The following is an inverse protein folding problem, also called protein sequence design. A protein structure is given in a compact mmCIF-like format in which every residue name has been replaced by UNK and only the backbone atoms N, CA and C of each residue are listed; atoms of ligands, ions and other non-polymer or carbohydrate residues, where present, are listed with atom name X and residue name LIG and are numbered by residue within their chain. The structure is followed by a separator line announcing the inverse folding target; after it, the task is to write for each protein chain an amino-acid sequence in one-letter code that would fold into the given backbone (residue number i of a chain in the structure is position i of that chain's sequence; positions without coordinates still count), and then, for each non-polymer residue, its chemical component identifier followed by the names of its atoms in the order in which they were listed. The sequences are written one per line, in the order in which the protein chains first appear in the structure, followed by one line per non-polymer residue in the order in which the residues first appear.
data_IF_158655976180
#
_entry.id   IF_158655976180
#
_cell.length_a   1.000
_cell.length_b   1.000
_cell.length_c   1.000
_cell.angle_alpha   90.00
_cell.angle_beta   90.00
_cell.angle_gamma   90.00
#
_symmetry.space_group_name_H-M   'P 1'
#
loop_
_entity.id
_entity.type
_entity.pdbx_description
1 polymer ?
#
# COMPACT_ATOMS: atom_id res chain seq x y z
N UNK A 1 39.26 43.87 -37.45
CA UNK A 1 38.12 43.36 -37.97
C UNK A 1 37.92 41.98 -37.40
N UNK A 2 38.00 42.15 -36.20
CA UNK A 2 36.69 42.95 -35.11
C UNK A 2 35.31 42.00 -35.76
N UNK A 3 35.13 41.21 -34.46
CA UNK A 3 33.77 40.69 -34.18
C UNK A 3 33.48 39.76 -33.31
N UNK A 4 34.60 40.05 -31.93
CA UNK A 4 34.11 39.86 -30.48
C UNK A 4 32.78 40.23 -30.17
N UNK A 5 31.56 39.83 -30.27
CA UNK A 5 30.46 39.95 -29.54
C UNK A 5 30.53 39.88 -27.84
N UNK A 6 31.19 40.42 -27.33
CA UNK A 6 30.82 40.55 -25.79
C UNK A 6 29.64 40.13 -25.37
N UNK A 7 29.43 38.78 -24.89
CA UNK A 7 28.74 38.98 -23.45
C UNK A 7 28.71 39.94 -22.52
N UNK A 8 27.71 40.65 -22.99
CA UNK A 8 27.35 41.94 -21.86
C UNK A 8 27.04 41.47 -20.95
N UNK A 9 27.46 40.96 -19.30
CA UNK A 9 27.11 40.18 -18.61
C UNK A 9 27.12 41.45 -17.77
N UNK A 10 25.79 42.07 -17.83
CA UNK A 10 25.66 43.39 -17.19
C UNK A 10 24.07 43.58 -17.29
N UNK A 11 23.73 41.77 -16.51
CA UNK A 11 21.80 41.77 -16.15
C UNK A 11 22.05 41.01 -14.60
N UNK A 12 22.79 41.26 -13.72
CA UNK A 12 23.07 41.40 -12.23
C UNK A 12 21.94 42.60 -11.63
N UNK A 13 20.75 42.48 -11.60
CA UNK A 13 19.32 42.77 -11.31
C UNK A 13 19.06 42.05 -10.23
N UNK A 14 20.08 42.11 -9.12
CA UNK A 14 19.96 42.15 -8.10
C UNK A 14 19.29 43.90 -7.60
N UNK A 15 18.39 43.87 -8.11
CA UNK A 15 17.36 45.09 -6.70
C UNK A 15 16.90 44.73 -5.77
N UNK A 16 18.67 44.60 -4.85
CA UNK A 16 18.54 44.96 -3.83
C UNK A 16 18.76 46.46 -3.78
N UNK A 17 17.38 47.19 -3.72
CA UNK A 17 17.60 48.52 -3.10
C UNK A 17 18.36 48.62 -1.55
N UNK A 18 19.08 49.13 -1.16
CA UNK A 18 19.87 49.98 -0.09
C UNK A 18 18.62 50.25 1.35
N UNK A 19 16.78 49.33 1.29
CA UNK A 19 16.31 49.64 1.93
C UNK A 19 15.76 48.20 2.29
N UNK A 20 15.64 46.96 1.47
CA UNK A 20 15.38 46.28 1.77
C UNK A 20 13.50 45.78 1.37
N UNK A 21 13.20 46.92 1.10
CA UNK A 21 11.04 47.15 0.46
C UNK A 21 11.53 46.64 -1.04
N UNK A 22 11.42 45.32 -0.94
CA UNK A 22 10.64 45.01 -2.65
C UNK A 22 8.87 45.35 -2.51
N UNK A 23 8.58 46.12 -3.29
CA UNK A 23 7.16 46.53 -3.13
C UNK A 23 6.09 45.15 -4.13
N UNK A 24 5.30 44.68 -3.62
CA UNK A 24 4.49 44.02 -4.40
C UNK A 24 3.85 44.30 -5.82
N UNK A 25 4.14 42.93 -6.74
CA UNK A 25 4.11 43.53 -7.95
C UNK A 25 2.45 43.52 -8.03
N UNK A 26 2.12 44.04 -8.94
CA UNK A 26 0.94 44.83 -9.63
C UNK A 26 -0.43 43.12 -9.74
N UNK A 27 0.08 42.36 -9.90
CA UNK A 27 -0.79 40.98 -9.83
C UNK A 27 -1.00 40.72 -8.63
N UNK A 28 -0.11 40.57 -7.49
CA UNK A 28 -0.35 40.41 -5.77
C UNK A 28 -1.62 40.84 -5.52
N UNK A 29 -1.36 42.39 -5.45
CA UNK A 29 -2.48 43.62 -5.51
C UNK A 29 -3.73 43.47 -5.82
N UNK A 30 -3.60 43.28 -7.09
CA UNK A 30 -5.33 42.38 -8.14
C UNK A 30 -5.92 41.08 -7.48
N UNK A 31 -4.74 40.00 -6.92
CA UNK A 31 -5.16 38.82 -6.34
C UNK A 31 -6.02 39.36 -4.98
N UNK A 32 -5.56 40.25 -4.47
CA UNK A 32 -6.08 40.67 -2.93
C UNK A 32 -7.20 41.20 -2.87
N UNK A 33 -7.58 42.19 -4.30
CA UNK A 33 -8.70 42.53 -4.44
C UNK A 33 -9.73 41.31 -4.80
N UNK A 34 -9.27 40.25 -5.73
CA UNK A 34 -10.25 39.36 -6.05
C UNK A 34 -10.42 38.63 -4.86
N UNK A 35 -9.78 38.10 -3.79
CA UNK A 35 -10.00 37.46 -2.58
C UNK A 35 -10.78 38.56 -1.73
N UNK A 36 -10.55 39.92 -1.69
CA UNK A 36 -11.15 40.08 -1.04
C UNK A 36 -13.22 40.68 -1.41
N UNK A 37 -13.41 40.90 -2.52
CA UNK A 37 -14.33 40.82 -3.34
C UNK A 37 -15.15 39.43 -3.35
N UNK A 38 -14.62 38.48 -3.78
CA UNK A 38 -14.31 36.93 -3.30
C UNK A 38 -15.43 36.75 -2.03
N UNK A 39 -14.54 37.49 -0.66
CA UNK A 39 -14.82 36.84 0.49
C UNK A 39 -16.38 37.79 0.98
N UNK A 40 -16.55 39.18 0.57
CA UNK A 40 -17.22 40.16 0.47
C UNK A 40 -18.77 39.31 0.40
N UNK A 41 -18.43 38.76 -0.91
CA UNK A 41 -20.26 38.33 -1.80
C UNK A 41 -20.40 37.24 -1.12
N UNK A 42 -19.17 36.27 -0.27
CA UNK A 42 -19.92 35.31 0.12
C UNK A 42 -20.42 35.43 1.81
N UNK A 43 -20.02 36.97 2.32
CA UNK A 43 -20.61 37.69 3.56
C UNK A 43 -21.78 38.08 3.65
N UNK A 44 -21.98 38.62 2.58
CA UNK A 44 -22.85 39.90 1.84
C UNK A 44 -23.54 39.78 0.22
N UNK A 45 -24.23 38.04 0.68
CA UNK A 45 -24.38 37.95 -0.75
C UNK A 45 -25.86 38.64 -1.26
N UNK A 46 -26.71 39.50 -0.54
CA UNK A 46 -28.10 40.46 -0.32
C UNK A 46 -27.35 41.80 -1.05
N UNK A 47 -26.16 42.28 -0.82
CA UNK A 47 -25.40 43.41 -1.39
C UNK A 47 -24.02 43.24 -1.86
N UNK A 48 -23.93 42.82 -3.18
CA UNK A 48 -22.72 42.59 -3.74
C UNK A 48 -22.15 43.97 -3.94
N UNK A 49 -20.95 43.90 -3.80
CA UNK A 49 -20.08 45.20 -4.88
C UNK A 49 -19.89 44.71 -6.12
N UNK A 50 -20.61 46.14 -6.83
CA UNK A 50 -21.11 46.21 -8.22
C UNK A 50 -20.22 45.93 -9.51
N UNK A 51 -20.42 45.34 -10.77
CA UNK A 51 -18.96 45.12 -10.98
C UNK A 51 -18.43 46.23 -11.88
N UNK A 52 -19.41 47.40 -11.74
CA UNK A 52 -18.74 48.66 -11.95
C UNK A 52 -17.69 48.99 -11.25
N UNK A 53 -18.24 48.71 -10.02
CA UNK A 53 -16.89 49.31 -9.17
C UNK A 53 -15.58 48.22 -8.93
N UNK A 54 -16.06 46.96 -9.25
CA UNK A 54 -14.83 45.46 -9.50
C UNK A 54 -14.09 46.33 -9.87
N UNK A 55 -14.61 46.61 -11.63
CA UNK A 55 -13.87 47.17 -12.71
C UNK A 55 -13.00 48.50 -12.32
N UNK A 56 -13.55 49.04 -11.91
CA UNK A 56 -13.11 50.31 -11.58
C UNK A 56 -11.35 50.29 -10.80
N UNK A 57 -11.75 49.79 -9.35
CA UNK A 57 -11.24 49.37 -8.79
C UNK A 57 -9.60 48.72 -9.46
N UNK A 58 -10.16 47.36 -10.20
CA UNK A 58 -9.18 46.81 -11.08
C UNK A 58 -8.30 48.08 -11.81
N UNK A 59 -8.99 48.77 -12.78
CA UNK A 59 -8.17 49.61 -13.68
C UNK A 59 -7.29 50.81 -12.92
N UNK A 60 -7.51 51.22 -11.61
CA UNK A 60 -6.95 51.61 -10.45
C UNK A 60 -5.29 51.16 -10.14
N UNK A 61 -5.62 49.49 -9.82
CA UNK A 61 -4.67 49.02 -9.52
C UNK A 61 -3.57 49.23 -10.45
N UNK A 62 -3.89 48.47 -11.55
CA UNK A 62 -3.19 48.64 -13.03
C UNK A 62 -2.75 49.92 -13.46
N UNK A 63 -3.31 50.86 -13.42
CA UNK A 63 -2.99 52.55 -13.63
C UNK A 63 -2.09 53.30 -12.07
N UNK A 64 -3.35 54.10 -11.93
CA UNK A 64 -2.56 55.46 -10.95
C UNK A 64 -1.75 54.59 -9.98
N UNK A 65 -2.23 53.68 -8.91
CA UNK A 65 -1.64 52.98 -7.78
C UNK A 65 -0.17 51.91 -8.22
N UNK A 66 -0.10 51.53 -9.38
CA UNK A 66 1.07 51.03 -9.81
C UNK A 66 2.42 51.95 -10.56
N UNK A 67 1.78 53.17 -11.20
CA UNK A 67 2.34 54.52 -11.16
C UNK A 67 3.46 54.91 -9.61
N UNK A 68 2.15 55.28 -8.64
CA UNK A 68 3.00 55.67 -7.82
C UNK A 68 3.72 54.96 -7.14
N UNK A 69 2.66 53.91 -6.23
CA UNK A 69 3.87 52.50 -5.68
C UNK A 69 5.13 51.78 -6.54
N UNK A 70 5.26 52.50 -7.83
CA UNK A 70 6.62 51.67 -8.95
C UNK A 70 6.15 50.23 -8.89
N UNK A 71 4.83 49.51 -8.57
CA UNK A 71 4.97 48.39 -8.59
C UNK A 71 5.18 47.85 -9.50
N UNK A 72 6.14 46.31 -9.39
CA UNK A 72 7.18 45.92 -10.68
C UNK A 72 5.64 45.05 -10.95
N UNK A 73 5.84 44.48 -12.37
CA UNK A 73 4.40 43.99 -13.48
C UNK A 73 5.48 42.16 -13.54
N UNK A 74 6.64 42.63 -13.44
CA UNK A 74 7.30 40.82 -13.15
C UNK A 74 6.26 40.17 -12.25
N UNK A 75 6.59 38.94 -12.46
CA UNK A 75 5.75 37.65 -11.20
C UNK A 75 7.19 37.57 -10.80
N UNK A 76 7.26 37.16 -9.38
CA UNK A 76 8.25 36.36 -8.91
C UNK A 76 8.63 35.35 -9.87
N UNK A 77 10.04 34.47 -9.97
CA UNK A 77 10.12 33.66 -10.25
C UNK A 77 10.09 32.09 -10.28
N UNK A 78 9.72 31.37 -10.81
CA UNK A 78 8.60 30.07 -10.89
C UNK A 78 9.82 29.32 -10.13
N UNK A 79 9.67 28.47 -9.01
CA UNK A 79 10.42 27.95 -8.07
C UNK A 79 9.94 26.40 -8.54
N UNK A 80 10.97 25.30 -9.01
CA UNK A 80 10.71 24.08 -9.16
C UNK A 80 11.44 23.18 -8.22
N UNK A 81 10.84 22.43 -7.56
CA UNK A 81 10.91 21.25 -6.26
C UNK A 81 11.38 19.72 -7.08
N UNK A 82 12.26 19.52 -6.79
CA UNK A 82 12.66 17.96 -7.65
C UNK A 82 13.06 17.20 -6.58
N UNK A 83 13.47 15.69 -6.81
CA UNK A 83 13.41 14.72 -6.18
C UNK A 83 14.53 15.06 -4.49
N UNK A 84 15.38 15.49 -4.51
CA UNK A 84 16.48 16.28 -3.52
C UNK A 84 16.02 17.02 -2.57
N UNK A 85 14.68 17.44 -3.10
CA UNK A 85 13.90 18.24 -2.23
C UNK A 85 12.76 17.42 -1.66
N UNK A 86 12.40 16.44 -2.12
CA UNK A 86 11.67 15.44 -1.78
C UNK A 86 11.98 14.24 -0.54
N UNK A 87 13.55 13.59 -0.58
CA UNK A 87 14.32 13.64 0.28
C UNK A 87 14.33 14.15 1.71
N UNK A 88 14.87 15.42 1.40
CA UNK A 88 15.06 16.75 2.83
C UNK A 88 13.54 16.85 3.34
N UNK A 89 12.52 16.78 2.97
CA UNK A 89 11.26 16.89 3.56
C UNK A 89 10.67 15.46 4.29
N UNK A 90 11.01 14.26 3.56
CA UNK A 90 11.09 13.31 3.90
C UNK A 90 11.92 12.72 5.52
N UNK A 91 13.09 13.72 5.03
CA UNK A 91 14.20 13.35 5.94
C UNK A 91 13.69 13.99 7.67
N UNK A 92 13.90 15.51 7.25
CA UNK A 92 12.74 15.82 7.96
C UNK A 92 11.90 15.77 8.80
N UNK A 93 10.89 15.18 8.22
CA UNK A 93 9.19 14.73 8.59
C UNK A 93 9.50 13.28 9.38
N UNK A 94 10.13 12.63 9.08
CA UNK A 94 10.62 11.05 9.37
C UNK A 94 11.34 10.79 10.24
N UNK A 95 13.07 11.84 10.20
CA UNK A 95 14.18 11.50 11.05
C UNK A 95 14.39 12.37 11.73
N UNK A 96 14.41 13.42 11.89
CA UNK A 96 14.77 14.72 12.10
C UNK A 96 14.01 16.01 12.89
N UNK A 97 12.62 15.47 12.60
CA UNK A 97 11.34 16.48 12.95
C UNK A 97 11.05 16.23 14.41
N UNK A 98 11.40 17.14 15.50
CA UNK A 98 10.87 16.91 16.97
C UNK A 98 9.28 17.90 17.04
N UNK A 99 8.53 18.27 16.34
CA UNK A 99 7.54 18.90 16.15
C UNK A 99 6.98 17.40 16.16
N UNK A 100 6.01 17.60 17.60
CA UNK A 100 4.81 16.42 18.05
C UNK A 100 3.54 17.05 17.76
N UNK A 101 2.95 16.13 16.70
CA UNK A 101 1.58 16.76 16.47
C UNK A 101 0.68 16.08 17.41
N UNK A 102 -0.42 16.71 17.67
CA UNK A 102 -1.36 16.60 18.26
C UNK A 102 -2.64 15.13 18.32
N UNK A 103 -1.96 14.81 17.25
CA UNK A 103 -2.36 13.40 16.69
C UNK A 103 -1.28 12.54 15.72
N UNK A 104 -0.76 11.66 16.24
CA UNK A 104 0.69 10.83 15.14
C UNK A 104 0.46 10.69 13.87
N UNK A 105 -1.40 10.04 13.67
CA UNK A 105 -1.69 10.35 12.31
C UNK A 105 -1.18 11.30 11.63
N UNK A 106 -1.62 12.28 12.24
CA UNK A 106 -1.26 14.18 10.90
C UNK A 106 0.17 13.62 10.01
N UNK A 107 1.18 13.17 10.84
CA UNK A 107 2.74 12.80 10.23
C UNK A 107 2.21 12.00 8.62
N UNK A 108 1.63 11.06 8.82
CA UNK A 108 1.43 9.72 8.02
C UNK A 108 0.14 10.42 6.75
N UNK A 109 -0.77 11.01 7.32
CA UNK A 109 -1.94 11.71 6.35
C UNK A 109 -1.04 12.98 5.63
N UNK A 110 -0.40 13.00 6.01
CA UNK A 110 0.69 14.86 5.28
C UNK A 110 1.29 14.26 4.22
N UNK A 111 2.46 12.83 4.76
CA UNK A 111 3.12 12.47 4.18
C UNK A 111 2.43 11.73 2.63
N UNK A 112 1.20 11.16 2.59
CA UNK A 112 0.47 10.44 1.92
C UNK A 112 -0.39 11.54 1.05
N UNK A 113 -0.71 12.85 1.63
CA UNK A 113 -1.26 13.57 0.57
C UNK A 113 0.01 14.24 0.02
N UNK A 114 1.57 14.70 0.22
CA UNK A 114 2.52 15.00 -0.20
C UNK A 114 2.88 14.18 -1.24
N UNK A 115 3.02 12.51 -0.80
CA UNK A 115 3.19 12.13 -2.29
C UNK A 115 2.17 11.80 -3.21
N UNK A 116 0.69 12.17 -2.98
CA UNK A 116 0.16 11.80 -3.95
C UNK A 116 -0.35 12.90 -4.46
N UNK A 117 -0.11 14.81 -4.41
CA UNK A 117 0.48 15.38 -4.63
C UNK A 117 1.37 15.56 -5.92
N UNK A 118 2.51 15.26 -5.13
CA UNK A 118 3.85 15.01 -5.85
C UNK A 118 3.96 14.29 -7.31
N UNK A 119 3.36 13.35 -6.73
CA UNK A 119 3.53 11.78 -8.09
C UNK A 119 2.03 12.18 -9.19
N UNK A 120 1.40 13.15 -8.78
CA UNK A 120 0.16 13.42 -9.81
C UNK A 120 0.01 14.88 -10.23
N UNK A 121 0.71 15.61 -9.90
CA UNK A 121 0.64 17.06 -9.97
C UNK A 121 -0.56 17.51 -10.13
N UNK A 122 -1.24 17.02 -8.38
CA UNK A 122 -2.41 17.39 -8.28
C UNK A 122 -2.49 18.93 -7.46
N UNK A 123 -3.78 19.17 -7.37
CA UNK A 123 -3.59 20.58 -7.18
C UNK A 123 -4.32 20.13 -5.79
N UNK A 124 -4.02 20.84 -4.71
CA UNK A 124 -4.37 20.31 -2.73
C UNK A 124 -5.53 20.41 -2.58
N UNK A 125 -6.40 21.52 -3.68
CA UNK A 125 -7.60 21.47 -3.68
C UNK A 125 -8.63 20.23 -4.04
N UNK A 126 -7.89 19.28 -5.23
CA UNK A 126 -8.70 18.05 -5.53
C UNK A 126 -8.60 17.22 -4.52
N UNK A 127 -7.76 16.99 -3.63
CA UNK A 127 -7.74 15.79 -2.32
C UNK A 127 -8.52 16.33 -1.15
N UNK A 128 -8.17 17.57 -0.79
CA UNK A 128 -8.77 18.29 0.46
C UNK A 128 -9.32 19.50 0.00
N UNK A 129 -10.25 19.66 1.35
CA UNK A 129 -10.56 20.87 1.27
C UNK A 129 -10.05 22.19 0.91
N UNK A 130 -10.25 23.13 -0.45
CA UNK A 130 -9.39 24.30 -0.37
C UNK A 130 -10.17 25.12 0.20
N UNK A 131 -9.49 26.33 1.05
CA UNK A 131 -10.04 27.73 1.59
C UNK A 131 -11.05 28.29 0.21
N UNK A 132 -10.74 28.39 -0.67
CA UNK A 132 -11.73 28.45 -1.79
C UNK A 132 -13.61 27.75 -1.33
N UNK A 133 -13.56 26.94 -1.04
CA UNK A 133 -14.68 25.86 -0.90
C UNK A 133 -15.11 25.41 0.70
N UNK A 134 -14.20 26.68 1.45
CA UNK A 134 -14.42 26.23 2.73
C UNK A 134 -16.11 25.78 3.39
N UNK A 135 -15.74 24.52 4.61
CA UNK A 135 -17.27 24.22 4.72
C UNK A 135 -18.39 23.21 3.41
N UNK A 136 -17.64 23.13 2.57
CA UNK A 136 -18.35 21.99 1.16
C UNK A 136 -18.15 20.66 1.34
N UNK A 137 -16.99 20.17 2.63
CA UNK A 137 -16.76 18.59 2.70
C UNK A 137 -16.44 17.86 1.68
N UNK A 138 -16.01 18.58 0.63
CA UNK A 138 -15.05 18.37 -0.67
C UNK A 138 -13.56 17.43 -0.59
N UNK A 139 -13.47 16.28 -1.09
CA UNK A 139 -11.88 15.83 -0.93
C UNK A 139 -12.27 14.38 -1.39
N UNK A 140 -10.82 13.96 -0.88
CA UNK A 140 -10.89 12.55 -1.57
C UNK A 140 -11.42 11.73 -0.53
N UNK A 141 -12.56 10.42 -0.39
CA UNK A 141 -12.96 9.63 -0.40
C UNK A 141 -12.57 8.36 -0.45
N UNK A 142 -12.92 7.78 0.46
CA UNK A 142 -12.35 5.73 0.00
C UNK A 142 -13.34 5.48 -1.25
N UNK A 143 -14.24 5.71 -1.85
CA UNK A 143 -15.07 5.09 -2.93
C UNK A 143 -14.24 5.70 -4.08
N UNK A 144 -13.32 6.80 -4.15
CA UNK A 144 -12.72 7.56 -5.21
C UNK A 144 -11.28 7.16 -4.68
N UNK A 145 -10.65 5.79 -4.69
CA UNK A 145 -9.76 4.93 -4.29
C UNK A 145 -10.48 3.73 -4.89
N UNK A 146 -9.08 3.13 -5.62
CA UNK A 146 -9.15 2.08 -6.22
C UNK A 146 -7.69 1.51 -5.58
N UNK A 147 -7.95 0.19 -5.25
CA UNK A 147 -6.24 -0.94 -4.77
C UNK A 147 -6.58 -2.19 -5.75
N UNK A 148 -5.50 -2.20 -6.37
CA UNK A 148 -5.59 -3.58 -7.07
C UNK A 148 -3.79 -4.09 -6.79
N UNK A 149 -3.73 -5.62 -6.78
CA UNK A 149 -2.74 -6.20 -7.44
C UNK A 149 -3.05 -6.89 -8.58
N UNK A 150 -1.68 -6.48 -9.18
CA UNK A 150 -1.25 -7.26 -10.90
C UNK A 150 -0.22 -7.90 -11.14
N UNK A 151 0.32 -8.65 -12.03
CA UNK A 151 1.26 -9.00 -12.82
C UNK A 151 2.05 -7.90 -13.09
N UNK A 152 3.43 -7.06 -13.03
CA UNK A 152 4.12 -6.34 -13.78
C UNK A 152 4.81 -6.66 -15.03
N UNK A 153 5.45 -5.72 -15.64
CA UNK A 153 6.07 -6.32 -16.65
C UNK A 153 7.19 -7.55 -16.29
N UNK A 154 7.54 -7.65 -14.98
CA UNK A 154 8.94 -9.42 -14.68
C UNK A 154 7.83 -10.11 -14.32
N UNK A 155 6.31 -10.43 -14.67
CA UNK A 155 5.44 -11.25 -14.07
C UNK A 155 5.64 -11.61 -12.33
N UNK A 156 6.18 -10.57 -11.87
CA UNK A 156 5.99 -10.35 -10.57
C UNK A 156 4.64 -9.72 -9.64
N UNK A 157 4.18 -9.91 -8.40
CA UNK A 157 2.84 -9.05 -8.07
C UNK A 157 3.26 -8.28 -7.35
N UNK A 158 2.51 -6.81 -8.31
CA UNK A 158 2.97 -5.84 -7.71
C UNK A 158 1.61 -4.85 -7.23
N UNK A 159 1.29 -3.94 -5.66
CA UNK A 159 0.16 -3.56 -5.54
C UNK A 159 0.26 -2.29 -6.41
N UNK A 160 -0.95 -1.70 -6.35
CA UNK A 160 -1.00 -0.40 -7.62
C UNK A 160 -2.33 0.24 -6.58
N UNK A 161 -2.56 1.82 -6.55
CA UNK A 161 -3.45 2.36 -6.29
C UNK A 161 -3.92 3.08 -7.39
N UNK A 162 -5.17 3.80 -7.39
CA UNK A 162 -5.87 4.89 -8.31
C UNK A 162 -6.49 6.00 -7.57
N UNK A 163 -6.18 6.99 -7.70
CA UNK A 163 -6.94 7.96 -6.79
C UNK A 163 -7.42 8.61 -8.02
N UNK A 164 -9.25 8.66 -7.40
CA UNK A 164 -10.23 9.91 -8.69
C UNK A 164 -9.95 11.28 -8.13
N UNK A 165 -9.50 12.15 -8.93
CA UNK A 165 -9.45 13.67 -8.28
C UNK A 165 -10.77 14.51 -8.47
N UNK A 166 -10.89 15.39 -7.73
CA UNK A 166 -12.18 16.36 -7.39
C UNK A 166 -11.56 17.44 -8.44
N UNK A 167 -11.83 17.54 -10.01
CA UNK A 167 -10.94 18.49 -10.45
C UNK A 167 -11.94 19.76 -10.54
N UNK A 168 -11.63 20.91 -10.99
CA UNK A 168 -12.17 22.50 -11.22
C UNK A 168 -12.93 22.19 -12.02
N UNK A 169 -14.24 22.41 -12.25
CA UNK A 169 -15.24 22.47 -13.30
C UNK A 169 -15.64 20.72 -13.31
N UNK A 170 -15.67 20.00 -13.06
CA UNK A 170 -16.24 18.58 -12.99
C UNK A 170 -16.82 18.27 -11.34
N UNK A 171 -17.61 18.86 -11.27
CA UNK A 171 -18.37 18.75 -9.99
C UNK A 171 -19.40 17.91 -10.40
N UNK A 172 -20.02 18.30 -11.68
CA UNK A 172 -21.46 17.69 -12.04
C UNK A 172 -20.76 17.04 -13.10
N UNK A 173 -19.92 16.64 -13.82
CA UNK A 173 -19.44 15.46 -14.52
C UNK A 173 -18.30 14.50 -13.82
N UNK A 174 -18.90 13.38 -12.75
CA UNK A 174 -17.76 12.67 -12.12
C UNK A 174 -17.22 11.82 -13.21
N UNK A 175 -17.45 11.29 -14.13
CA UNK A 175 -17.27 10.50 -15.16
C UNK A 175 -16.17 11.41 -15.99
N UNK A 176 -16.13 12.57 -16.03
CA UNK A 176 -14.45 13.00 -16.43
C UNK A 176 -13.39 13.40 -15.70
N UNK A 177 -13.89 13.29 -14.43
CA UNK A 177 -12.67 13.20 -13.30
C UNK A 177 -11.50 12.69 -13.57
N UNK A 178 -10.63 13.27 -13.62
CA UNK A 178 -9.42 12.74 -14.13
C UNK A 178 -8.82 11.59 -12.87
N UNK A 179 -8.25 10.38 -12.99
CA UNK A 179 -7.49 9.24 -12.35
C UNK A 179 -5.98 9.31 -12.41
N UNK A 180 -5.92 8.95 -11.09
CA UNK A 180 -4.10 8.64 -11.52
C UNK A 180 -4.10 7.37 -10.63
N UNK A 181 -2.97 6.82 -11.11
CA UNK A 181 -2.49 5.46 -10.62
C UNK A 181 -1.21 5.38 -9.83
N UNK A 182 -0.44 4.93 -8.60
CA UNK A 182 0.52 4.95 -8.16
C UNK A 182 1.07 3.11 -8.47
N UNK A 183 1.68 2.79 -8.41
CA UNK A 183 2.31 1.64 -8.06
C UNK A 183 3.55 1.25 -6.58
N UNK A 184 4.04 0.38 -6.25
CA UNK A 184 4.75 0.33 -5.76
C UNK A 184 6.17 0.15 -6.20
N UNK A 185 6.47 0.29 -7.17
CA UNK A 185 7.45 0.37 -8.38
C UNK A 185 8.13 -1.14 -8.52
N UNK A 186 8.11 -1.36 -10.18
CA UNK A 186 9.33 -2.55 -10.50
C UNK A 186 10.39 -2.85 -9.36
N UNK A 187 11.48 -1.88 -8.85
CA UNK A 187 12.10 -2.01 -8.19
C UNK A 187 11.80 -1.70 -6.50
N UNK A 188 12.71 -2.04 -5.58
CA UNK A 188 12.82 -1.83 -4.13
C UNK A 188 13.43 -0.22 -4.37
N UNK A 189 12.02 0.53 -3.53
CA UNK A 189 12.68 2.00 -3.35
C UNK A 189 12.39 2.39 -1.99
N UNK A 190 12.88 3.42 -1.43
CA UNK A 190 13.44 3.84 0.52
C UNK A 190 12.00 4.02 0.61
N UNK A 191 11.46 3.41 1.52
CA UNK A 191 10.03 3.65 2.29
C UNK A 191 9.27 4.87 2.10
N UNK A 192 10.21 6.02 1.98
CA UNK A 192 9.73 7.30 1.89
C UNK A 192 8.99 7.93 0.60
N UNK A 193 9.96 6.58 -0.31
CA UNK A 193 9.16 7.19 -1.87
C UNK A 193 8.03 6.15 -2.60
N UNK A 194 7.89 5.32 -1.22
CA UNK A 194 6.41 4.16 -1.81
C UNK A 194 4.74 5.15 -1.70
N UNK A 195 4.60 5.02 -2.84
CA UNK A 195 2.91 6.13 -2.36
C UNK A 195 2.22 5.29 -1.86
N UNK A 196 1.85 3.93 -1.93
CA UNK A 196 1.09 2.50 -1.30
C UNK A 196 1.30 2.85 0.10
N UNK A 197 2.59 3.04 0.84
CA UNK A 197 2.45 2.84 2.05
C UNK A 197 1.76 3.59 3.45
N UNK A 198 1.81 4.93 3.40
CA UNK A 198 1.03 5.54 3.96
C UNK A 198 -0.09 6.00 3.90
N UNK A 199 -0.98 4.86 2.49
CA UNK A 199 -2.04 4.94 2.42
C UNK A 199 -2.96 3.64 3.35
N UNK A 200 -1.85 2.46 3.23
CA UNK A 200 -2.27 1.29 3.88
C UNK A 200 -1.94 1.43 4.98
N UNK A 201 -1.19 1.94 5.76
CA UNK A 201 -1.36 2.58 6.86
C UNK A 201 -2.63 2.85 7.18
N UNK A 202 -3.32 3.94 6.79
CA UNK A 202 -4.33 4.81 6.75
C UNK A 202 -5.74 3.91 6.76
N UNK A 203 -5.25 2.66 5.89
CA UNK A 203 -6.63 2.02 5.87
C UNK A 203 -6.82 0.87 6.80
N UNK A 204 -5.20 0.63 7.72
CA UNK A 204 -5.81 -0.57 8.92
C UNK A 204 -5.95 0.01 9.85
N UNK A 205 -5.71 2.18 9.79
CA UNK A 205 -5.59 2.57 11.13
C UNK A 205 -7.53 2.49 11.42
N UNK A 206 -8.08 2.66 10.07
CA UNK A 206 -9.19 3.06 10.72
C UNK A 206 -9.69 1.63 11.25
N UNK A 207 -10.82 1.16 12.85
CA UNK A 207 -11.42 0.63 13.58
C UNK A 207 -11.87 -0.67 12.68
N UNK A 208 -12.21 -0.63 11.57
CA UNK A 208 -12.12 -2.24 10.15
C UNK A 208 -10.99 -3.35 10.49
N UNK A 209 -11.13 -4.27 11.48
CA UNK A 209 -9.56 -4.96 11.88
C UNK A 209 -9.20 -5.41 10.81
N UNK A 210 -10.21 -5.79 9.52
CA UNK A 210 -9.69 -5.89 7.83
C UNK A 210 -10.53 -5.00 6.88
N UNK A 211 -10.17 -4.89 5.59
CA UNK A 211 -11.31 -4.95 4.85
C UNK A 211 -11.16 -5.88 3.65
N UNK A 212 -12.26 -6.00 2.91
CA UNK A 212 -13.07 -7.25 1.97
C UNK A 212 -11.82 -6.87 0.93
N UNK A 213 -11.28 -7.69 0.09
CA UNK A 213 -11.16 -7.36 -1.40
C UNK A 213 -12.05 -8.14 -2.14
N UNK A 214 -12.56 -7.40 -3.13
CA UNK A 214 -13.61 -8.32 -3.87
C UNK A 214 -12.93 -8.27 -5.18
N UNK A 215 -13.83 -9.73 -5.51
CA UNK A 215 -12.92 -10.39 -7.01
C UNK A 215 -13.93 -9.78 -7.94
N UNK A 216 -13.03 -9.78 -9.03
CA UNK A 216 -14.04 -9.82 -10.30
C UNK A 216 -14.43 -10.56 -11.00
N UNK A 217 -16.20 -10.32 -11.35
CA UNK A 217 -17.43 -10.93 -11.70
C UNK A 217 -16.61 -12.30 -12.36
N UNK A 218 -15.80 -12.35 -13.22
CA UNK A 218 -14.91 -13.19 -13.86
C UNK A 218 -13.96 -14.25 -13.17
N UNK A 219 -13.64 -13.77 -11.99
CA UNK A 219 -12.64 -14.83 -11.34
C UNK A 219 -13.62 -15.67 -10.25
N UNK A 220 -14.60 -15.02 -9.91
CA UNK A 220 -15.75 -15.74 -8.59
C UNK A 220 -15.69 -17.26 -9.19
N UNK A 221 -15.97 -17.90 -10.14
CA UNK A 221 -15.84 -19.36 -10.76
C UNK A 221 -14.36 -19.96 -11.30
N UNK A 222 -13.45 -18.84 -10.96
CA UNK A 222 -12.35 -19.78 -11.62
C UNK A 222 -11.69 -20.39 -10.66
N UNK A 223 -11.10 -21.50 -10.55
CA UNK A 223 -10.35 -22.19 -9.70
C UNK A 223 -8.86 -22.01 -9.54
N UNK A 224 -8.86 -21.36 -8.29
CA UNK A 224 -7.47 -21.22 -7.36
C UNK A 224 -6.04 -21.99 -7.49
N UNK A 225 -6.69 -23.17 -7.14
CA UNK A 225 -5.70 -24.52 -7.85
C UNK A 225 -6.32 -25.02 -9.03
N UNK A 226 -5.19 -24.97 -10.36
CA UNK A 226 -5.54 -25.13 -10.88
C UNK A 226 -5.22 -26.90 -11.18
N UNK A 227 -5.44 -27.57 -12.35
CA UNK A 227 -4.98 -29.13 -12.75
C UNK A 227 -4.00 -28.43 -13.60
N UNK A 228 -2.38 -28.46 -13.42
CA UNK A 228 -1.42 -27.98 -14.57
C UNK A 228 -1.43 -29.36 -15.28
N UNK A 229 -1.54 -30.61 -15.01
CA UNK A 229 -1.03 -32.06 -15.14
C UNK A 229 -1.44 -31.93 -16.54
N UNK A 230 -2.39 -31.19 -17.54
CA UNK A 230 -3.12 -31.36 -18.80
C UNK A 230 -3.42 -30.24 -19.44
N UNK A 231 -2.16 -29.86 -20.28
CA UNK A 231 -1.97 -28.56 -21.64
C UNK A 231 -3.69 -28.24 -21.53
N UNK A 232 -4.16 -26.53 -21.39
CA UNK A 232 -5.65 -26.59 -21.46
C UNK A 232 -6.13 -26.66 -20.05
N UNK A 233 -6.15 -27.22 -19.45
CA UNK A 233 -7.60 -27.87 -18.47
C UNK A 233 -7.29 -26.78 -17.58
N UNK A 234 -8.42 -25.77 -17.97
CA UNK A 234 -9.15 -24.94 -16.70
C UNK A 234 -9.90 -25.68 -15.59
N UNK A 235 -9.43 -26.69 -15.45
CA UNK A 235 -9.98 -27.80 -14.38
C UNK A 235 -9.39 -27.48 -12.84
N UNK A 236 -10.66 -27.46 -11.44
CA UNK A 236 -10.32 -27.61 -10.09
C UNK A 236 -8.78 -28.97 -10.03
N UNK A 237 -8.20 -28.52 -9.22
CA UNK A 237 -6.77 -29.88 -9.36
C UNK A 237 -7.19 -31.06 -8.49
N UNK A 238 -6.99 -32.26 -8.70
CA UNK A 238 -7.60 -33.48 -8.25
C UNK A 238 -6.64 -33.90 -7.12
N UNK A 239 -7.20 -34.41 -6.44
CA UNK A 239 -6.94 -34.84 -5.22
C UNK A 239 -5.80 -36.19 -5.39
N UNK A 240 -6.29 -37.03 -6.05
CA UNK A 240 -5.44 -38.47 -6.59
C UNK A 240 -3.86 -37.60 -6.96
N UNK A 241 -3.92 -37.09 -7.86
CA UNK A 241 -2.65 -36.56 -8.62
C UNK A 241 -1.95 -35.44 -7.47
N UNK A 242 -2.49 -34.74 -6.41
CA UNK A 242 -1.67 -34.02 -5.39
C UNK A 242 -1.05 -35.01 -4.35
N UNK A 243 -2.06 -36.04 -4.48
CA UNK A 243 -2.10 -36.83 -3.23
C UNK A 243 -0.43 -38.03 -3.71
N UNK A 244 -0.62 -38.62 -4.91
CA UNK A 244 0.47 -39.18 -5.50
C UNK A 244 2.33 -38.05 -5.65
N UNK A 245 1.70 -36.62 -6.23
CA UNK A 245 2.93 -35.88 -5.97
C UNK A 245 3.75 -36.08 -4.43
N UNK A 246 2.68 -35.84 -3.68
CA UNK A 246 2.96 -35.55 -2.36
C UNK A 246 3.75 -36.68 -1.98
N UNK A 247 3.29 -37.64 -1.97
CA UNK A 247 3.88 -39.44 -1.63
C UNK A 247 5.35 -39.43 -2.36
N UNK A 248 5.38 -38.82 -3.59
CA UNK A 248 6.90 -38.67 -4.10
C UNK A 248 7.24 -37.90 -3.13
N UNK A 249 7.20 -36.86 -2.87
CA UNK A 249 7.68 -35.56 -2.49
C UNK A 249 8.44 -36.12 -1.22
N UNK A 250 7.57 -37.53 -0.07
CA UNK A 250 7.98 -37.72 1.20
C UNK A 250 8.81 -38.86 1.01
N UNK A 251 9.11 -39.57 0.33
CA UNK A 251 9.50 -40.42 0.12
C UNK A 251 11.31 -39.85 -0.57
N UNK A 252 11.68 -38.89 -1.11
CA UNK A 252 12.36 -38.27 -1.79
C UNK A 252 12.99 -37.04 -0.40
N UNK A 253 12.17 -36.77 0.69
CA UNK A 253 12.19 -36.16 2.34
C UNK A 253 13.18 -37.14 2.83
N UNK A 254 13.32 -38.62 2.62
CA UNK A 254 13.58 -39.68 3.46
C UNK A 254 12.53 -40.63 4.50
N UNK A 255 11.40 -40.80 3.75
CA UNK A 255 10.29 -40.96 4.39
C UNK A 255 9.86 -42.67 3.77
N UNK A 256 10.33 -43.81 3.99
CA UNK A 256 10.02 -45.06 3.12
C UNK A 256 8.48 -45.17 3.64
N UNK A 257 8.05 -44.63 4.19
CA UNK A 257 5.99 -44.17 4.47
C UNK A 257 6.08 -43.32 4.72
N UNK A 258 5.99 -42.36 3.59
CA UNK A 258 5.65 -40.52 3.50
C UNK A 258 4.12 -40.76 4.37
N UNK A 259 3.89 -39.68 5.34
CA UNK A 259 2.98 -39.11 6.05
C UNK A 259 1.81 -38.68 4.43
N UNK A 260 0.61 -38.94 4.99
CA UNK A 260 -0.37 -38.41 4.16
C UNK A 260 -0.94 -37.28 4.26
N UNK A 261 -1.97 -36.76 3.93
CA UNK A 261 -2.68 -35.39 3.85
C UNK A 261 -3.67 -35.99 5.82
N UNK A 262 -3.66 -36.99 5.71
CA UNK A 262 -4.40 -37.75 6.79
C UNK A 262 -3.99 -37.69 7.92
N UNK A 263 -2.41 -37.73 7.79
CA UNK A 263 -1.76 -38.55 8.92
C UNK A 263 -1.32 -36.42 9.49
N UNK A 264 -1.61 -35.58 8.96
CA UNK A 264 -1.41 -34.37 9.06
C UNK A 264 -2.45 -33.73 9.69
N UNK A 265 -3.72 -33.78 9.18
CA UNK A 265 -4.92 -33.90 9.92
C UNK A 265 -5.15 -34.32 10.86
N UNK A 266 -4.73 -35.89 11.24
CA UNK A 266 -4.86 -36.50 13.00
C UNK A 266 -3.87 -35.36 13.93
N UNK A 267 -2.71 -35.26 13.56
CA UNK A 267 -2.25 -34.76 14.49
C UNK A 267 -2.36 -33.32 14.75
N UNK A 268 -3.07 -32.54 13.66
CA UNK A 268 -3.68 -31.34 13.96
C UNK A 268 -5.03 -31.49 14.65
N UNK A 269 -5.85 -32.06 14.40
CA UNK A 269 -6.97 -32.63 15.49
C UNK A 269 -6.12 -32.66 16.59
N UNK A 270 -5.83 -33.53 17.07
CA UNK A 270 -5.14 -33.97 18.24
C UNK A 270 -4.91 -32.80 19.06
N UNK A 271 -3.45 -31.67 18.27
CA UNK A 271 -3.19 -30.53 18.88
C UNK A 271 -4.18 -29.72 19.38
N UNK A 272 -5.38 -29.74 18.32
CA UNK A 272 -6.40 -28.90 19.10
C UNK A 272 -7.35 -29.47 19.87
N UNK A 273 -7.39 -30.53 19.98
CA UNK A 273 -8.37 -31.07 21.15
C UNK A 273 -7.70 -31.20 22.32
N UNK A 274 -5.80 -30.97 22.03
CA UNK A 274 -5.29 -30.74 23.44
C UNK A 274 -5.54 -29.40 24.34
N UNK A 275 -5.43 -28.43 23.41
CA UNK A 275 -5.11 -27.04 23.82
C UNK A 275 -6.66 -26.43 23.67
N UNK A 276 -7.40 -27.08 22.84
CA UNK A 276 -8.73 -26.27 22.48
C UNK A 276 -9.74 -26.86 22.99
N UNK A 277 -11.22 -26.58 23.02
CA UNK A 277 -12.20 -27.42 23.54
C UNK A 277 -12.46 -28.65 22.38
N UNK A 278 -13.50 -29.38 23.11
CA UNK A 278 -14.19 -30.51 21.70
C UNK A 278 -14.98 -29.89 20.93
N UNK A 279 -15.70 -28.81 21.27
CA UNK A 279 -16.47 -28.08 20.07
C UNK A 279 -15.34 -26.96 19.10
N UNK A 280 -14.74 -26.68 19.32
CA UNK A 280 -13.68 -25.93 18.44
C UNK A 280 -12.87 -26.37 17.37
N UNK A 281 -12.22 -27.98 18.12
CA UNK A 281 -11.97 -29.21 17.53
C UNK A 281 -12.77 -29.39 16.79
N UNK A 282 -14.48 -29.68 16.77
CA UNK A 282 -15.56 -30.29 16.09
C UNK A 282 -15.94 -29.23 14.65
N UNK A 283 -15.47 -27.87 15.08
CA UNK A 283 -15.58 -26.80 13.96
C UNK A 283 -14.31 -26.58 13.15
N UNK A 284 -13.12 -26.75 13.69
CA UNK A 284 -11.99 -26.77 12.61
C UNK A 284 -11.80 -27.96 12.09
N UNK A 285 -12.17 -29.14 12.38
CA UNK A 285 -12.84 -30.40 11.92
C UNK A 285 -13.30 -30.56 10.60
N UNK A 286 -14.47 -29.35 10.80
CA UNK A 286 -15.81 -29.64 9.78
C UNK A 286 -16.31 -30.83 10.41
N UNK A 287 -16.64 -31.18 11.33
CA UNK A 287 -17.38 -33.31 11.99
C UNK A 287 -18.39 -32.26 12.45
N UNK A 288 -19.29 -33.27 12.30
CA UNK A 288 -20.93 -33.11 13.10
C UNK A 288 -20.92 -33.97 14.18
N UNK A 289 -19.69 -35.26 13.96
CA UNK A 289 -20.29 -36.23 15.30
C UNK A 289 -18.48 -36.77 16.11
N UNK A 290 -18.57 -36.22 17.28
CA UNK A 290 -17.30 -36.21 18.34
C UNK A 290 -16.77 -37.71 18.02
N UNK A 291 -17.39 -38.80 17.55
CA UNK A 291 -16.48 -39.98 17.66
C UNK A 291 -16.03 -40.37 16.68
N UNK A 292 -15.79 -38.93 15.05
CA UNK A 292 -15.28 -39.18 14.35
C UNK A 292 -13.77 -39.25 14.51
N UNK A 293 -13.62 -38.35 15.49
CA UNK A 293 -12.06 -37.89 15.99
C UNK A 293 -11.58 -39.33 17.19
N UNK A 294 -12.50 -39.48 17.79
CA UNK A 294 -11.94 -40.92 18.48
C UNK A 294 -11.84 -42.12 17.99
N UNK A 295 -12.17 -42.26 16.82
CA UNK A 295 -12.70 -43.47 16.04
C UNK A 295 -11.13 -43.03 14.94
N UNK A 296 -10.96 -42.05 14.53
CA UNK A 296 -9.85 -42.31 12.86
C UNK A 296 -8.80 -41.31 13.37
N UNK A 297 -8.79 -40.38 14.32
CA UNK A 297 -8.05 -39.10 14.39
C UNK A 297 -7.31 -39.76 15.92
N UNK A 298 -7.93 -39.92 16.88
CA UNK A 298 -7.15 -39.60 18.00
C UNK A 298 -6.13 -40.96 18.43
N UNK A 299 -5.24 -40.35 18.77
CA UNK A 299 -4.00 -41.44 18.34
C UNK A 299 -4.18 -42.45 20.01
N UNK A 300 -3.36 -44.20 19.77
CA UNK A 300 -3.33 -44.54 20.38
C UNK A 300 -2.59 -44.44 21.87
N UNK A 301 -1.83 -43.95 21.56
CA UNK A 301 -1.25 -43.42 23.19
C UNK A 301 -2.03 -42.01 23.37
N UNK A 302 -2.27 -42.63 24.77
CA UNK A 302 -3.48 -42.19 25.50
C UNK A 302 -2.91 -40.33 26.25
N UNK A 303 -1.28 -40.37 25.62
CA UNK A 303 -0.67 -38.81 25.97
C UNK A 303 -1.11 -38.20 27.25
N UNK A 304 -1.25 -39.39 28.41
CA UNK A 304 -0.98 -39.00 29.47
C UNK A 304 0.54 -39.24 30.56
N UNK A 305 1.34 -38.52 31.06
CA UNK A 305 2.13 -38.57 31.87
C UNK A 305 1.62 -39.17 33.03
N UNK A 306 1.78 -40.75 32.71
CA UNK A 306 0.95 -41.66 34.03
C UNK A 306 2.32 -41.51 34.98
N UNK A 307 3.93 -41.81 34.71
CA UNK A 307 4.61 -41.52 35.71
C UNK A 307 4.32 -40.81 36.58
N UNK A 308 5.00 -39.43 35.64
CA UNK A 308 4.35 -38.14 36.81
C UNK A 308 3.29 -37.75 37.53
N UNK A 309 1.90 -38.56 36.87
CA UNK A 309 0.89 -38.24 37.67
C UNK A 309 0.92 -39.11 38.69
N UNK A 310 1.07 -40.62 38.81
CA UNK A 310 1.41 -41.33 39.48
C UNK A 310 2.15 -41.01 40.97
N UNK A 311 3.05 -40.18 40.57
CA UNK A 311 4.27 -39.43 41.15
C UNK A 311 4.28 -38.16 42.00
N UNK A 312 3.15 -37.75 41.20
CA UNK A 312 3.03 -36.21 41.68
C UNK A 312 4.35 -35.54 41.05
N UNK A 313 5.01 -35.58 40.31
CA UNK A 313 5.79 -34.99 39.55
C UNK A 313 5.24 -34.16 38.15
N UNK A 314 6.01 -33.00 37.73
CA UNK A 314 5.68 -32.04 36.50
C UNK A 314 5.29 -32.85 35.43
N UNK A 315 4.34 -32.88 34.66
CA UNK A 315 3.69 -33.75 33.23
C UNK A 315 4.91 -33.50 32.30
N UNK A 316 5.75 -34.44 31.74
CA UNK A 316 6.24 -34.02 30.53
C UNK A 316 5.60 -34.97 28.98
N UNK A 317 5.13 -33.98 28.27
CA UNK A 317 4.58 -34.71 27.09
C UNK A 317 5.59 -34.94 25.85
N UNK A 318 7.45 -34.72 26.07
CA UNK A 318 8.14 -35.08 25.42
C UNK A 318 7.97 -36.61 25.12
N UNK A 319 7.96 -37.71 26.33
CA UNK A 319 8.24 -38.78 25.89
C UNK A 319 6.86 -39.13 24.72
N UNK A 320 5.72 -39.00 25.08
CA UNK A 320 4.45 -39.43 24.34
C UNK A 320 4.65 -38.86 22.85
N UNK A 321 5.61 -37.77 22.82
CA UNK A 321 5.86 -37.09 21.53
C UNK A 321 6.38 -38.09 20.53
N UNK A 322 7.69 -37.91 20.61
CA UNK A 322 8.34 -38.32 20.67
C UNK A 322 7.96 -40.08 20.11
N UNK A 323 7.43 -40.70 21.16
CA UNK A 323 6.84 -42.12 20.72
C UNK A 323 5.63 -41.63 19.19
N UNK A 324 4.91 -41.10 19.22
CA UNK A 324 3.92 -40.50 17.92
C UNK A 324 4.57 -40.34 16.56
N UNK A 325 5.85 -39.75 16.92
CA UNK A 325 6.86 -38.95 15.97
C UNK A 325 7.46 -40.55 15.41
N UNK A 326 8.34 -41.42 16.36
CA UNK A 326 8.77 -43.10 15.53
C UNK A 326 7.86 -43.58 14.91
N UNK A 327 6.62 -43.09 14.59
CA UNK A 327 5.18 -43.82 13.48
C UNK A 327 5.55 -43.45 12.38
N UNK A 328 6.05 -42.39 12.17
CA UNK A 328 6.01 -41.89 11.21
C UNK A 328 8.02 -42.12 10.74
N UNK A 329 8.78 -43.16 10.46
CA UNK A 329 9.92 -43.55 10.57
C UNK A 329 10.50 -42.50 9.55
N UNK A 330 11.98 -42.09 9.36
CA UNK A 330 12.50 -41.31 8.27
C UNK A 330 14.01 -41.64 8.49
N UNK A 331 14.24 -42.13 7.13
CA UNK A 331 15.64 -42.79 7.01
C UNK A 331 16.26 -41.80 5.71
N UNK A 332 17.18 -40.83 6.58
CA UNK A 332 17.91 -39.80 5.58
C UNK A 332 18.63 -40.13 4.65
N UNK A 333 18.58 -41.47 4.50
CA UNK A 333 19.45 -42.01 3.83
C UNK A 333 19.14 -42.79 2.40
N UNK A 334 17.75 -42.45 2.47
CA UNK A 334 16.54 -43.21 1.10
C UNK A 334 16.96 -42.37 -0.02
N UNK A 335 17.65 -41.59 -0.05
CA UNK A 335 17.64 -40.82 -1.38
C UNK A 335 19.22 -40.53 -1.93
N UNK A 336 19.94 -41.25 -1.32
CA UNK A 336 21.76 -41.11 -1.68
C UNK A 336 21.99 -41.64 -2.80
N UNK A 337 21.20 -42.15 -3.96
CA UNK A 337 21.58 -42.23 -5.24
C UNK A 337 20.48 -41.66 -6.46
N UNK A 338 21.09 -40.50 -6.90
CA UNK A 338 20.57 -40.17 -8.47
C UNK A 338 20.68 -41.01 -9.01
N UNK A 339 19.93 -41.33 -10.30
CA UNK A 339 20.12 -42.43 -11.28
C UNK A 339 21.59 -42.17 -11.96
N UNK A 340 22.02 -43.37 -11.50
CA UNK A 340 23.42 -42.80 -12.05
C UNK A 340 23.98 -42.15 -13.20
N UNK A 341 23.21 -41.98 -14.08
CA UNK A 341 22.77 -41.24 -15.41
C UNK A 341 23.04 -39.64 -15.13
N UNK A 342 21.86 -39.05 -14.58
CA UNK A 342 21.51 -37.84 -13.36
C UNK A 342 22.79 -37.04 -12.75
N UNK A 343 23.29 -37.86 -12.05
CA UNK A 343 24.36 -37.66 -11.22
C UNK A 343 25.43 -37.39 -12.14
N UNK A 344 25.48 -38.38 -13.38
CA UNK A 344 26.70 -37.88 -14.15
C UNK A 344 26.51 -36.80 -14.99
N UNK A 345 25.54 -36.03 -15.54
CA UNK A 345 25.13 -34.97 -16.24
C UNK A 345 25.64 -33.95 -15.01
N UNK A 346 25.16 -34.12 -14.14
CA UNK A 346 25.16 -33.05 -13.02
C UNK A 346 26.96 -33.03 -12.87
N UNK A 347 27.33 -33.98 -12.82
CA UNK A 347 28.88 -33.69 -12.16
C UNK A 347 29.46 -33.16 -13.13
N UNK A 348 28.78 -33.63 -14.93
CA UNK A 348 30.04 -33.26 -16.18
C UNK A 348 29.55 -32.05 -16.93
N UNK A 349 28.49 -31.15 -15.97
CA UNK A 349 28.10 -30.08 -16.71
C UNK A 349 28.99 -28.51 -16.72
N UNK A 350 29.23 -28.25 -18.16
CA UNK A 350 29.73 -26.90 -18.32
C UNK A 350 28.98 -26.24 -17.74
N UNK A 351 28.43 -25.63 -16.52
CA UNK A 351 27.91 -24.45 -16.65
C UNK A 351 28.65 -23.65 -15.25
#
# INVERSE_FOLDING_TARGET
MDGQRGYDDSDSDTDEDEDGWIPPCVESVRNYWNNFTGAWLRAYADNPISEHIQRSVTQFIYGPLKDELKMPKRKRARRYANRNNLYHFARQLWKVDWFEYSSPGTRVLDWALTLAIVYSSARIGEYIESLARRGSGRGLRYKDIVVIVFLNEDDRPELAMQLTKDAKNMTNNPHRRPQHAFAEGRYARPLYQNPLLPYLAIFLSRQHRAFQIHWEEDLLDAPVFLNQSTKGAKRVENADTFGSRHRECGIRAGFPVPPTIHDWRAEGLFLTDKHYSPDARMGQAGQDDRETFHTNYQPRNASVDGQATLLGDERRDVGNDAFRELTLPRNPNLWHSLPAAKQYEIENRQD
#
